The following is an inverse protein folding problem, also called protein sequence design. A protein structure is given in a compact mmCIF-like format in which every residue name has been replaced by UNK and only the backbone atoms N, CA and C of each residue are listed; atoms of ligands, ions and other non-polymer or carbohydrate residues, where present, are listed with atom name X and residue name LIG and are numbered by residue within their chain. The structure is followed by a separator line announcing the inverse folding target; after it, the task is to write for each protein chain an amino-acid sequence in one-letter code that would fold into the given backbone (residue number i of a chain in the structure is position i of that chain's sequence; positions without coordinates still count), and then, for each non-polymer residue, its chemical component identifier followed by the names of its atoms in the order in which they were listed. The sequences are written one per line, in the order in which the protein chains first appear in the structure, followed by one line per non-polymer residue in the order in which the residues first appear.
data_IF_792547579092
#
_entry.id   IF_792547579092
#
_cell.length_a   1.000
_cell.length_b   1.000
_cell.length_c   1.000
_cell.angle_alpha   90.00
_cell.angle_beta   90.00
_cell.angle_gamma   90.00
#
_symmetry.space_group_name_H-M   'P 1'
#
loop_
_entity.id
_entity.type
_entity.pdbx_description
1 polymer ?
#
# COMPACT_ATOMS: atom_id res chain seq x y z
N UNK A 1 -42.04 -16.49 -56.22
CA UNK A 1 -41.85 -14.64 -56.34
C UNK A 1 -41.51 -14.68 -54.67
N UNK A 2 -41.09 -15.82 -53.41
CA UNK A 2 -41.32 -15.83 -52.42
C UNK A 2 -39.73 -15.56 -52.13
N UNK A 3 -39.17 -16.42 -53.08
CA UNK A 3 -37.45 -16.55 -53.15
C UNK A 3 -36.86 -15.32 -53.27
N UNK A 4 -37.12 -14.53 -54.16
CA UNK A 4 -36.46 -12.97 -54.45
C UNK A 4 -36.49 -12.03 -53.39
N UNK A 5 -37.42 -12.04 -52.49
CA UNK A 5 -37.60 -11.17 -51.19
C UNK A 5 -36.83 -11.93 -50.35
N UNK A 6 -36.61 -12.82 -49.99
CA UNK A 6 -35.83 -13.57 -49.10
C UNK A 6 -34.28 -12.86 -49.38
N UNK A 7 -33.82 -13.38 -50.83
CA UNK A 7 -32.44 -12.79 -50.87
C UNK A 7 -32.12 -11.05 -51.01
N UNK A 8 -33.47 -10.57 -51.38
CA UNK A 8 -32.90 -9.20 -50.82
C UNK A 8 -33.11 -8.08 -49.74
N UNK A 9 -34.19 -9.10 -49.07
CA UNK A 9 -33.77 -8.98 -47.73
C UNK A 9 -32.71 -9.41 -46.83
N UNK A 10 -31.99 -10.72 -47.32
CA UNK A 10 -30.15 -11.27 -46.78
C UNK A 10 -29.13 -9.87 -47.64
N UNK A 11 -29.41 -9.61 -48.56
CA UNK A 11 -29.05 -8.13 -49.06
C UNK A 11 -28.92 -6.73 -48.46
N UNK A 12 -29.95 -6.40 -47.75
CA UNK A 12 -30.24 -5.46 -47.60
C UNK A 12 -29.78 -5.47 -46.19
N UNK A 13 -29.37 -6.66 -45.06
CA UNK A 13 -28.88 -6.65 -44.17
C UNK A 13 -27.28 -6.96 -44.16
N UNK A 14 -26.39 -6.36 -45.04
CA UNK A 14 -24.84 -7.04 -45.03
C UNK A 14 -24.21 -5.50 -45.67
N UNK A 15 -25.46 -4.47 -46.12
CA UNK A 15 -24.51 -3.04 -46.54
C UNK A 15 -24.72 -2.21 -45.39
N UNK A 16 -25.56 -2.15 -44.06
CA UNK A 16 -25.31 -1.95 -42.63
C UNK A 16 -24.35 -1.56 -41.69
N UNK A 17 -23.55 -2.42 -41.78
CA UNK A 17 -22.26 -2.35 -41.44
C UNK A 17 -20.33 -1.50 -41.82
N UNK A 18 -20.94 -0.77 -42.87
CA UNK A 18 -19.88 0.18 -42.65
C UNK A 18 -19.87 1.20 -41.15
N UNK A 19 -19.77 0.70 -39.91
CA UNK A 19 -19.30 1.18 -38.70
C UNK A 19 -17.90 1.87 -38.87
N UNK A 20 -18.39 3.18 -38.60
CA UNK A 20 -16.70 4.52 -38.33
C UNK A 20 -15.71 3.58 -37.85
N UNK A 21 -14.57 3.27 -37.44
CA UNK A 21 -13.78 2.54 -36.68
C UNK A 21 -12.81 3.71 -35.97
N UNK A 22 -13.78 4.49 -34.97
CA UNK A 22 -13.10 5.59 -34.24
C UNK A 22 -11.72 4.48 -33.49
N UNK A 23 -10.62 5.35 -34.08
CA UNK A 23 -9.59 5.21 -33.51
C UNK A 23 -9.18 6.16 -32.83
N UNK A 24 -9.82 5.52 -31.69
CA UNK A 24 -9.53 6.07 -30.24
C UNK A 24 -7.81 5.92 -29.85
N UNK A 25 -7.27 7.48 -30.83
CA UNK A 25 -5.73 7.43 -30.23
C UNK A 25 -5.07 7.57 -28.64
N UNK A 26 -4.63 6.23 -28.56
CA UNK A 26 -4.43 6.25 -27.16
C UNK A 26 -3.01 6.95 -27.16
N UNK A 27 -2.95 7.83 -26.17
CA UNK A 27 -2.01 8.77 -26.28
C UNK A 27 -0.87 7.83 -25.49
N UNK A 28 0.03 7.15 -25.85
CA UNK A 28 1.17 6.56 -25.16
C UNK A 28 1.63 7.04 -24.12
N UNK A 29 1.79 6.77 -23.01
CA UNK A 29 2.39 7.18 -22.16
C UNK A 29 3.67 7.92 -22.41
N UNK A 30 3.97 8.97 -21.84
CA UNK A 30 5.34 9.76 -22.86
C UNK A 30 6.23 8.77 -21.64
N UNK A 31 7.22 8.03 -22.27
CA UNK A 31 8.25 7.69 -21.49
C UNK A 31 8.71 8.50 -20.25
N UNK A 32 8.24 8.44 -19.08
CA UNK A 32 8.76 9.05 -18.01
C UNK A 32 9.59 8.33 -17.08
N UNK A 33 10.98 8.88 -16.78
CA UNK A 33 11.69 8.12 -16.21
C UNK A 33 11.55 7.77 -14.64
N UNK A 34 11.69 6.34 -14.26
CA UNK A 34 11.45 6.56 -12.65
C UNK A 34 12.47 5.63 -11.88
N UNK A 35 12.31 5.77 -11.25
CA UNK A 35 12.56 5.46 -9.72
C UNK A 35 12.39 3.99 -9.18
N UNK A 36 13.16 2.43 -9.11
CA UNK A 36 12.65 1.33 -8.82
C UNK A 36 12.92 0.77 -7.49
N UNK A 37 11.97 0.81 -6.27
CA UNK A 37 12.40 0.02 -5.17
C UNK A 37 12.87 -1.26 -5.69
N UNK A 38 13.97 -2.06 -5.23
CA UNK A 38 14.13 -3.43 -5.49
C UNK A 38 14.89 -3.96 -4.23
N UNK A 39 14.25 -5.07 -3.83
CA UNK A 39 14.53 -6.18 -2.76
C UNK A 39 15.63 -7.25 -3.67
N UNK A 40 16.66 -7.27 -3.52
CA UNK A 40 17.55 -7.95 -4.64
C UNK A 40 17.01 -7.53 -6.33
N UNK A 41 16.60 -8.97 -6.49
CA UNK A 41 16.29 -8.99 -7.91
C UNK A 41 14.62 -8.84 -8.17
N UNK A 42 13.91 -8.24 -7.23
CA UNK A 42 12.69 -8.22 -7.12
C UNK A 42 12.12 -6.82 -6.89
N UNK A 43 11.37 -6.11 -8.27
CA UNK A 43 10.77 -4.52 -7.82
C UNK A 43 9.80 -5.40 -6.93
N UNK A 44 9.63 -3.98 -5.89
CA UNK A 44 8.66 -3.94 -4.76
C UNK A 44 7.70 -2.53 -5.07
N UNK A 45 7.93 -2.00 -6.26
CA UNK A 45 7.53 0.26 -6.17
C UNK A 45 8.25 0.69 -7.23
N UNK A 46 7.79 0.95 -8.14
CA UNK A 46 8.30 1.90 -8.81
C UNK A 46 7.60 3.53 -8.60
N UNK A 47 8.06 4.62 -8.49
CA UNK A 47 8.05 5.96 -8.50
C UNK A 47 8.35 6.35 -9.77
N UNK A 48 6.88 6.79 -10.14
CA UNK A 48 6.70 7.77 -11.26
C UNK A 48 6.31 9.47 -11.04
N UNK A 49 6.67 10.43 -12.16
CA UNK A 49 5.94 11.35 -11.90
C UNK A 49 4.52 11.76 -11.83
N UNK A 50 4.59 12.23 -10.78
CA UNK A 50 2.81 12.26 -10.74
C UNK A 50 2.38 11.41 -8.97
N UNK A 51 3.13 10.26 -8.69
CA UNK A 51 2.80 9.66 -7.86
C UNK A 51 3.30 10.59 -6.12
N UNK A 52 2.48 9.82 -5.53
CA UNK A 52 3.13 10.00 -3.78
C UNK A 52 3.70 9.37 -3.26
N UNK A 53 4.65 9.75 -3.10
CA UNK A 53 5.73 9.11 -2.42
C UNK A 53 6.50 9.67 -1.14
N UNK A 54 6.84 8.35 0.71
CA UNK A 54 7.11 9.24 1.62
C UNK A 54 8.40 8.69 1.44
N UNK A 55 9.73 9.22 1.91
CA UNK A 55 11.09 8.59 2.40
C UNK A 55 11.75 9.02 3.73
N UNK A 56 12.26 8.07 4.78
CA UNK A 56 12.88 8.67 5.62
C UNK A 56 14.22 9.42 5.07
N UNK A 57 14.57 10.84 5.49
CA UNK A 57 15.67 11.71 5.35
C UNK A 57 16.93 10.87 5.86
N UNK A 58 18.16 11.23 5.71
CA UNK A 58 19.33 11.36 7.05
C UNK A 58 19.08 12.74 8.27
N UNK A 59 18.15 13.30 7.90
CA UNK A 59 17.77 14.33 9.24
C UNK A 59 16.89 14.14 10.04
N UNK A 60 16.69 12.80 10.44
CA UNK A 60 15.04 11.85 11.16
C UNK A 60 14.05 12.54 11.40
N UNK A 61 13.83 12.93 9.78
CA UNK A 61 12.14 12.91 9.54
C UNK A 61 11.54 12.34 8.10
N UNK A 62 10.43 12.14 8.64
CA UNK A 62 9.41 11.33 7.21
C UNK A 62 8.72 12.81 6.38
N UNK A 63 9.48 13.07 5.22
CA UNK A 63 9.79 13.59 4.05
C UNK A 63 8.44 13.43 2.74
N UNK A 64 7.33 13.82 2.72
CA UNK A 64 6.35 13.33 1.71
C UNK A 64 5.53 14.40 0.60
N UNK A 65 5.53 13.94 -0.35
CA UNK A 65 4.99 14.67 -1.11
C UNK A 65 4.34 14.10 -2.72
N UNK A 66 4.25 14.81 -3.57
CA UNK A 66 3.67 14.08 -5.02
C UNK A 66 5.25 14.50 -5.92
N UNK A 67 5.79 13.48 -6.38
CA UNK A 67 7.12 13.30 -7.09
C UNK A 67 6.72 14.42 -8.61
N UNK A 68 7.36 15.49 -8.84
CA UNK A 68 6.87 16.48 -9.55
C UNK A 68 7.78 16.63 -11.00
N UNK A 69 9.14 15.68 -10.62
CA UNK A 69 10.52 15.30 -11.18
C UNK A 69 11.33 14.57 -10.95
N UNK A 70 11.42 14.27 -12.25
CA UNK A 70 12.77 12.61 -11.43
C UNK A 70 14.13 12.79 -12.40
N UNK A 71 14.83 12.74 -12.38
CA UNK A 71 16.51 12.66 -12.48
C UNK A 71 17.64 11.45 -12.15
N UNK A 72 18.54 11.34 -12.94
CA UNK A 72 19.09 9.87 -12.26
C UNK A 72 19.47 9.94 -10.63
N UNK A 73 20.09 10.86 -10.41
CA UNK A 73 20.36 11.15 -8.68
C UNK A 73 19.55 11.87 -7.90
N UNK A 74 18.77 12.79 -8.46
CA UNK A 74 17.73 13.28 -7.73
C UNK A 74 16.27 13.23 -8.09
N UNK A 75 15.45 13.86 -7.25
CA UNK A 75 13.86 14.04 -7.04
C UNK A 75 13.34 15.01 -6.85
N UNK A 76 12.47 15.77 -7.65
CA UNK A 76 11.62 16.67 -6.74
C UNK A 76 10.58 16.24 -6.28
N UNK A 77 9.87 16.69 -4.99
CA UNK A 77 8.66 16.37 -4.18
C UNK A 77 8.26 17.37 -3.68
N UNK A 78 6.84 17.84 -4.13
CA UNK A 78 5.97 18.84 -3.70
C UNK A 78 5.28 18.24 -2.39
N UNK A 79 5.57 18.85 -1.31
CA UNK A 79 4.64 18.82 -0.16
C UNK A 79 3.26 19.40 -0.77
N UNK A 80 2.08 18.71 -0.06
CA UNK A 80 0.81 19.79 -0.31
C UNK A 80 0.31 18.86 0.87
N UNK A 81 -0.20 20.02 1.94
CA UNK A 81 -0.88 19.51 3.33
C UNK A 81 -2.29 19.98 3.41
N UNK A 82 -3.04 19.74 4.00
CA UNK A 82 -4.26 19.91 4.49
C UNK A 82 -4.31 20.64 5.39
N UNK A 83 -4.61 22.03 5.38
CA UNK A 83 -4.72 23.00 5.99
C UNK A 83 -5.67 23.98 6.25
N UNK A 84 -5.92 24.33 7.91
CA UNK A 84 -7.35 25.44 8.37
C UNK A 84 -6.39 26.76 8.03
N UNK A 85 -7.22 27.40 6.70
CA UNK A 85 -6.52 28.49 6.54
C UNK A 85 -7.88 29.37 6.72
N UNK A 86 -6.95 30.72 7.93
CA UNK A 86 -8.00 31.83 8.18
C UNK A 86 -8.72 32.39 6.90
N UNK A 87 -10.00 32.70 6.74
CA UNK A 87 -10.81 33.36 5.58
C UNK A 87 -11.37 34.18 5.96
N UNK A 88 -11.75 35.53 6.56
CA UNK A 88 -12.12 36.53 7.26
C UNK A 88 -12.43 35.97 8.63
N UNK A 89 -13.52 35.82 8.46
CA UNK A 89 -14.17 35.32 10.08
C UNK A 89 -14.43 34.11 10.34
N UNK A 90 -13.86 33.14 9.79
CA UNK A 90 -13.76 31.59 9.91
C UNK A 90 -12.39 30.87 9.20
N UNK A 91 -12.72 29.53 9.39
CA UNK A 91 -11.52 28.71 9.19
C UNK A 91 -12.56 28.18 8.09
N UNK A 92 -11.62 28.16 6.63
CA UNK A 92 -11.65 27.14 5.82
C UNK A 92 -10.45 26.10 5.70
N UNK A 93 -10.96 24.67 4.99
CA UNK A 93 -10.15 23.55 5.04
C UNK A 93 -9.96 24.45 3.76
N UNK A 94 -8.31 24.14 3.01
CA UNK A 94 -7.37 24.67 1.82
C UNK A 94 -6.63 23.86 1.94
N UNK A 95 -6.06 23.58 0.96
CA UNK A 95 -4.55 22.92 0.11
C UNK A 95 -3.65 23.73 0.10
N UNK A 96 -2.96 23.40 0.83
CA UNK A 96 -1.65 24.79 0.98
C UNK A 96 -0.26 23.29 0.27
N UNK A 97 -0.52 23.98 -1.06
CA UNK A 97 1.01 23.48 -1.73
C UNK A 97 2.46 24.32 -1.81
N UNK A 98 3.20 23.82 -1.47
CA UNK A 98 4.80 24.22 -1.38
C UNK A 98 5.55 24.29 -2.58
N UNK A 99 6.30 24.86 -2.29
CA UNK A 99 7.53 24.50 -4.65
C UNK A 99 7.86 23.33 -3.83
N UNK A 100 8.31 22.68 -4.64
CA UNK A 100 8.95 21.63 -4.91
C UNK A 100 10.66 21.67 -4.36
N UNK A 101 11.22 21.04 -3.40
CA UNK A 101 12.20 20.88 -3.16
C UNK A 101 12.93 19.72 -3.88
N UNK A 102 14.45 19.97 -4.07
CA UNK A 102 15.17 18.80 -4.65
C UNK A 102 15.83 17.55 -3.81
N UNK A 103 15.95 16.53 -3.58
CA UNK A 103 16.18 15.35 -2.69
C UNK A 103 17.02 14.77 -3.66
N UNK A 104 18.13 14.45 -3.37
CA UNK A 104 18.90 13.33 -3.56
C UNK A 104 19.17 11.98 -3.24
N UNK A 105 18.63 10.64 -4.11
CA UNK A 105 18.70 9.77 -3.68
C UNK A 105 19.44 9.35 -2.88
N UNK A 106 20.39 9.20 -2.61
CA UNK A 106 21.78 8.58 -1.75
C UNK A 106 21.05 9.49 -0.03
N UNK A 107 20.35 10.32 0.31
CA UNK A 107 20.03 10.97 1.45
C UNK A 107 18.40 10.05 1.72
N UNK A 108 18.23 9.11 0.77
CA UNK A 108 17.23 8.26 1.44
C UNK A 108 17.12 7.28 2.15
N UNK A 109 17.19 7.25 3.32
CA UNK A 109 17.57 6.27 4.57
C UNK A 109 16.73 5.13 4.39
N UNK A 110 15.34 5.64 4.09
CA UNK A 110 14.21 4.43 3.85
C UNK A 110 13.03 5.10 3.72
N UNK A 111 11.64 4.11 3.47
CA UNK A 111 10.86 4.10 2.68
C UNK A 111 9.80 3.25 3.81
N UNK A 112 8.66 4.18 3.80
CA UNK A 112 7.51 3.14 4.70
C UNK A 112 7.62 1.83 3.69
N UNK A 113 7.02 0.94 4.84
CA UNK A 113 6.78 -0.78 4.18
C UNK A 113 5.50 -0.75 3.26
N UNK A 114 5.35 -0.82 2.32
CA UNK A 114 4.32 -1.29 1.50
C UNK A 114 3.42 -2.41 2.20
N UNK A 115 2.24 -1.66 2.02
CA UNK A 115 0.92 -2.89 2.63
C UNK A 115 1.49 -4.30 1.91
N UNK A 116 1.90 -5.31 3.08
CA UNK A 116 2.22 -6.70 2.65
C UNK A 116 1.13 -7.80 3.00
N UNK A 117 1.10 -8.81 2.21
CA UNK A 117 -0.18 -9.43 2.03
C UNK A 117 0.13 -10.28 3.19
N UNK A 118 -0.66 -10.76 4.34
CA UNK A 118 -0.14 -11.75 5.45
C UNK A 118 0.62 -10.77 6.88
N UNK A 119 0.64 -9.36 6.88
CA UNK A 119 1.51 -8.46 7.26
C UNK A 119 0.86 -8.81 8.99
N UNK A 120 -0.76 -9.20 9.31
CA UNK A 120 -0.65 -9.35 10.59
C UNK A 120 -0.28 -10.36 10.92
N UNK A 121 -0.05 -11.74 10.41
CA UNK A 121 1.06 -12.58 10.72
C UNK A 121 2.06 -12.27 11.15
N UNK A 122 2.61 -11.82 10.30
CA UNK A 122 4.65 -11.79 10.35
C UNK A 122 4.86 -10.33 11.42
N UNK A 123 3.78 -9.91 11.84
CA UNK A 123 3.68 -8.89 12.83
C UNK A 123 3.04 -9.18 14.08
N UNK A 124 2.73 -10.37 14.44
CA UNK A 124 2.64 -11.09 15.20
C UNK A 124 0.84 -10.33 15.69
N UNK A 125 0.19 -10.05 15.34
CA UNK A 125 -1.08 -9.33 15.42
C UNK A 125 -2.13 -10.63 15.57
N UNK A 126 -2.42 -11.64 14.49
CA UNK A 126 -2.38 -12.38 14.34
C UNK A 126 -2.59 -13.69 16.12
N UNK A 127 -1.49 -13.96 16.42
CA UNK A 127 -1.07 -14.66 17.37
C UNK A 127 -1.43 -14.03 19.12
N UNK A 128 -1.29 -12.63 18.53
CA UNK A 128 -1.96 -11.94 20.08
C UNK A 128 -3.28 -11.84 20.08
N UNK A 129 -3.83 -11.46 18.72
CA UNK A 129 -5.21 -11.66 18.45
C UNK A 129 -5.90 -12.80 19.52
N UNK A 130 -5.73 -13.82 18.43
CA UNK A 130 -6.72 -15.42 18.34
C UNK A 130 -6.22 -16.08 20.13
N UNK A 131 -5.15 -16.31 20.34
CA UNK A 131 -4.53 -16.11 21.94
C UNK A 131 -5.59 -15.34 22.94
N UNK A 132 -5.12 -14.13 22.52
CA UNK A 132 -6.04 -13.19 23.23
C UNK A 132 -7.23 -13.79 23.92
N UNK A 133 -8.22 -13.31 23.02
CA UNK A 133 -9.69 -14.10 22.20
C UNK A 133 -9.59 -15.60 23.11
N UNK A 134 -8.74 -16.90 22.72
CA UNK A 134 -9.27 -17.77 23.37
C UNK A 134 -8.62 -17.46 25.48
N UNK A 135 -7.99 -16.97 25.72
CA UNK A 135 -7.64 -16.40 27.14
C UNK A 135 -9.04 -15.74 27.86
N UNK A 136 -9.74 -14.19 27.01
CA UNK A 136 -10.51 -13.79 27.44
C UNK A 136 -11.86 -15.12 27.98
N UNK A 137 -12.94 -15.67 26.29
CA UNK A 137 -13.25 -17.11 26.88
C UNK A 137 -13.07 -17.49 27.72
N UNK A 138 -12.12 -18.73 28.09
CA UNK A 138 -11.90 -19.47 29.16
C UNK A 138 -11.94 -18.89 30.12
N UNK A 139 -11.60 -17.98 30.53
CA UNK A 139 -11.60 -16.61 31.70
C UNK A 139 -12.88 -16.30 31.90
N UNK A 140 -13.89 -16.12 30.88
CA UNK A 140 -15.29 -15.87 31.08
C UNK A 140 -16.53 -17.25 31.06
N UNK A 141 -15.61 -18.27 30.81
CA UNK A 141 -16.12 -19.69 31.00
C UNK A 141 -15.99 -19.76 32.34
N UNK A 142 -14.50 -19.76 32.71
CA UNK A 142 -14.27 -20.01 34.58
C UNK A 142 -15.56 -19.47 35.65
N UNK A 143 -16.04 -18.39 35.00
CA UNK A 143 -17.02 -17.83 36.44
C UNK A 143 -18.40 -18.65 36.23
N UNK A 144 -18.56 -19.59 34.63
CA UNK A 144 -19.54 -20.36 35.06
C UNK A 144 -20.06 -21.47 36.72
N UNK A 145 -21.38 -21.22 37.07
CA UNK A 145 -21.67 -22.65 38.44
C UNK A 145 -21.18 -23.55 38.11
N UNK A 146 -20.88 -24.16 36.82
CA UNK A 146 -20.32 -25.75 36.86
C UNK A 146 -18.95 -25.49 35.90
N UNK A 147 -18.07 -24.78 36.05
CA UNK A 147 -17.16 -25.06 34.86
C UNK A 147 -16.07 -25.26 35.87
N UNK A 148 -14.50 -25.74 35.02
CA UNK A 148 -13.60 -26.41 35.27
C UNK A 148 -12.98 -25.36 35.84
N UNK A 149 -11.80 -25.19 36.89
CA UNK A 149 -11.37 -23.89 37.27
C UNK A 149 -10.42 -23.42 36.43
N UNK A 150 -10.15 -22.49 36.38
CA UNK A 150 -9.15 -21.96 35.57
C UNK A 150 -8.30 -22.28 35.87
N UNK A 151 -7.07 -22.47 36.94
CA UNK A 151 -6.21 -23.07 37.08
C UNK A 151 -6.19 -24.19 37.53
N UNK A 152 -6.89 -24.74 36.83
CA UNK A 152 -7.32 -26.18 36.92
C UNK A 152 -5.96 -27.70 36.39
N UNK A 153 -6.16 -28.31 36.22
CA UNK A 153 -5.14 -29.38 35.42
C UNK A 153 -5.66 -29.27 34.26
N UNK A 154 -6.65 -29.16 33.53
CA UNK A 154 -7.34 -29.28 32.29
C UNK A 154 -6.89 -27.98 31.74
N UNK A 155 -6.96 -26.84 32.58
CA UNK A 155 -6.99 -25.50 31.84
C UNK A 155 -6.03 -24.55 32.20
N UNK A 156 -5.11 -24.70 33.11
CA UNK A 156 -3.91 -24.01 33.20
C UNK A 156 -3.35 -24.39 32.07
N UNK A 157 -2.67 -25.80 31.63
CA UNK A 157 -2.02 -26.07 30.59
C UNK A 157 -2.77 -25.45 29.20
N UNK A 158 -3.59 -24.92 29.00
CA UNK A 158 -4.49 -24.45 27.65
C UNK A 158 -4.41 -23.20 27.72
N UNK A 159 -4.16 -22.22 29.01
CA UNK A 159 -4.01 -21.15 29.21
C UNK A 159 -2.77 -20.71 29.20
N UNK A 160 -1.74 -21.39 30.03
CA UNK A 160 -0.47 -21.53 29.74
C UNK A 160 0.38 -21.57 28.42
N UNK A 161 0.03 -22.15 26.99
CA UNK A 161 0.11 -22.46 26.24
C UNK A 161 -0.33 -21.27 25.11
N UNK A 162 -1.60 -20.51 25.47
CA UNK A 162 -2.15 -19.19 24.99
C UNK A 162 -1.53 -18.49 25.44
N UNK A 163 -1.19 -18.06 26.65
CA UNK A 163 -0.09 -16.94 26.98
C UNK A 163 1.07 -17.23 26.13
N UNK A 164 1.75 -17.92 26.12
CA UNK A 164 3.23 -18.35 25.93
C UNK A 164 3.05 -17.73 24.21
N UNK A 165 1.70 -17.96 23.31
CA UNK A 165 1.24 -17.54 22.00
C UNK A 165 1.64 -15.91 21.94
N UNK A 166 0.30 -15.50 22.82
CA UNK A 166 0.58 -14.19 23.01
C UNK A 166 1.82 -13.28 23.19
N UNK A 167 2.49 -14.13 24.00
CA UNK A 167 3.96 -12.95 24.26
C UNK A 167 4.92 -13.36 23.20
N UNK A 168 4.72 -14.51 22.47
CA UNK A 168 5.49 -14.96 21.44
C UNK A 168 4.87 -13.65 19.89
N UNK A 169 3.54 -13.53 19.95
CA UNK A 169 2.79 -12.90 19.42
C UNK A 169 3.71 -10.81 19.26
N UNK A 170 3.61 -10.98 21.01
CA UNK A 170 3.97 -9.76 21.18
C UNK A 170 5.48 -9.18 20.71
N UNK A 171 6.62 -10.28 20.95
CA UNK A 171 7.83 -10.06 20.44
C UNK A 171 8.15 -10.13 19.19
N UNK A 172 7.28 -10.62 18.39
CA UNK A 172 7.13 -10.71 16.53
C UNK A 172 6.84 -8.94 16.52
N UNK A 173 5.53 -8.52 17.35
CA UNK A 173 5.28 -6.96 17.14
C UNK A 173 6.35 -6.19 16.84
N UNK A 174 7.17 -6.23 18.69
CA UNK A 174 8.23 -5.35 18.68
C UNK A 174 9.18 -5.36 17.83
N UNK A 175 10.09 -7.08 17.35
CA UNK A 175 10.73 -6.91 16.44
C UNK A 175 10.28 -6.73 14.63
N UNK A 176 9.20 -6.30 14.52
CA UNK A 176 8.70 -5.99 13.19
C UNK A 176 8.65 -4.30 12.97
N UNK A 177 9.79 -4.26 12.05
CA UNK A 177 9.79 -2.84 11.41
C UNK A 177 8.71 -2.39 10.53
N UNK A 178 8.37 -1.13 10.84
CA UNK A 178 6.97 -0.67 9.55
C UNK A 178 8.27 0.34 8.11
N UNK A 179 9.29 0.09 8.70
CA UNK A 179 10.22 0.15 7.47
C UNK A 179 11.06 -0.63 6.58
N UNK A 180 11.44 0.18 5.62
CA UNK A 180 11.84 -0.49 4.61
C UNK A 180 13.46 0.37 4.69
N UNK A 181 14.71 0.30 5.27
CA UNK A 181 15.77 0.45 4.89
C UNK A 181 16.41 0.29 3.61
N UNK A 182 16.94 1.17 3.06
CA UNK A 182 17.56 1.40 2.03
C UNK A 182 19.19 1.08 2.20
N UNK A 183 19.75 0.11 1.58
CA UNK A 183 20.86 -0.39 1.68
C UNK A 183 21.47 -1.45 0.48
N UNK A 184 21.99 -2.69 1.49
CA UNK A 184 22.23 -4.01 0.97
C UNK A 184 21.41 -4.31 0.02
N UNK A 185 20.25 -5.05 0.79
CA UNK A 185 18.97 -5.40 0.80
C UNK A 185 17.74 -4.98 -0.20
N UNK A 186 17.99 -3.43 0.00
CA UNK A 186 16.61 -3.02 -0.74
C UNK A 186 17.53 -1.99 -1.42
N UNK A 187 17.26 -1.35 -2.92
CA UNK A 187 18.01 -0.34 -3.34
C UNK A 187 17.15 0.51 -4.02
N UNK A 188 17.47 1.74 -4.20
CA UNK A 188 16.74 2.53 -5.13
C UNK A 188 17.49 2.95 -6.83
N UNK A 189 16.61 2.30 -7.51
CA UNK A 189 17.03 2.25 -9.04
C UNK A 189 16.59 3.48 -9.73
N UNK A 190 17.61 4.22 -10.50
CA UNK A 190 16.90 4.93 -11.78
C UNK A 190 16.57 4.18 -12.64
N UNK A 191 15.57 4.20 -13.33
CA UNK A 191 15.28 3.60 -14.93
C UNK A 191 14.93 4.79 -15.79
N UNK A 192 15.93 5.05 -16.88
CA UNK A 192 15.31 5.83 -17.64
C UNK A 192 14.14 5.06 -18.88
N UNK A 193 13.75 6.34 -19.20
CA UNK A 193 12.43 6.05 -19.88
C UNK A 193 12.57 6.20 -21.09
N UNK A 194 12.88 5.25 -22.23
CA UNK A 194 13.29 5.38 -23.90
C UNK A 194 12.28 5.92 -24.73
#
# INVERSE_FOLDING_TARGET
MLKNILTAIFCLFLSLTRSSILTAQTTQPVPSDFFQLKKKNRTVKNYFRGTYAQFWFDGDQWVGGTITKIAHDSIWIRDQRIDLVQRGFGTVIDTISYDSYKIHINDITATPRLKENWAFVKNGTLFQVGSGAYIVVNVVNGFGKNADPLFGSKNAPKLGIASGIFLLGTLMHWLYKPEIRIGKKYRLQYVHAS
#
